data_IF_408923337530
#
_entry.id   IF_408923337530
#
_cell.length_a   1.000
_cell.length_b   1.000
_cell.length_c   1.000
_cell.angle_alpha   90.00
_cell.angle_beta   90.00
_cell.angle_gamma   90.00
#
_symmetry.space_group_name_H-M   'P 1'
#
loop_
_entity.id
_entity.type
_entity.pdbx_description
1 polymer ?
#
# COMPACT_ATOMS: atom_id res chain seq x y z
N UNK A 1 -21.16 50.65 -25.29
CA UNK A 1 -20.49 49.12 -25.18
C UNK A 1 -19.60 48.83 -24.29
N UNK A 2 -19.17 49.66 -23.63
CA UNK A 2 -17.74 49.56 -22.58
C UNK A 2 -18.28 48.69 -21.62
N UNK A 3 -19.46 49.30 -21.00
CA UNK A 3 -20.12 49.03 -19.98
C UNK A 3 -20.83 47.49 -20.08
N UNK A 4 -21.36 47.18 -20.91
CA UNK A 4 -21.89 45.80 -21.17
C UNK A 4 -20.34 44.79 -21.21
N UNK A 5 -19.51 44.84 -22.12
CA UNK A 5 -17.98 44.10 -21.41
C UNK A 5 -17.68 43.93 -20.29
N UNK A 6 -17.58 45.06 -19.38
CA UNK A 6 -16.98 45.37 -17.70
C UNK A 6 -18.36 44.15 -17.82
N UNK A 7 -19.51 44.50 -17.07
CA UNK A 7 -20.07 43.54 -16.64
C UNK A 7 -20.04 41.73 -17.04
N UNK A 8 -19.90 41.50 -18.28
CA UNK A 8 -20.27 40.39 -18.89
C UNK A 8 -18.98 39.59 -18.40
N UNK A 9 -17.29 40.68 -17.91
CA UNK A 9 -16.15 40.20 -17.92
C UNK A 9 -16.53 39.97 -15.71
N UNK A 10 -17.21 40.79 -15.67
CA UNK A 10 -17.33 40.74 -13.76
C UNK A 10 -18.44 39.07 -13.78
N UNK A 11 -19.24 38.93 -14.60
CA UNK A 11 -19.86 37.66 -14.48
C UNK A 11 -19.12 36.43 -14.43
N UNK A 12 -18.35 36.21 -15.31
CA UNK A 12 -17.40 35.15 -15.88
C UNK A 12 -16.23 35.47 -14.77
N UNK A 13 -15.81 36.40 -14.43
CA UNK A 13 -14.95 35.86 -13.00
C UNK A 13 -15.60 35.12 -11.98
N UNK A 14 -16.76 35.57 -11.64
CA UNK A 14 -17.66 35.73 -10.46
C UNK A 14 -18.20 34.07 -10.76
N UNK A 15 -18.33 33.73 -11.55
CA UNK A 15 -18.81 32.13 -12.09
C UNK A 15 -17.20 31.28 -11.91
N UNK A 16 -16.55 31.38 -12.54
CA UNK A 16 -15.14 31.04 -12.44
C UNK A 16 -14.80 30.74 -11.08
N UNK A 17 -15.35 31.74 -9.91
CA UNK A 17 -14.67 31.98 -8.45
C UNK A 17 -15.68 31.06 -7.95
N UNK A 18 -16.99 30.63 -8.07
CA UNK A 18 -18.09 30.05 -7.54
C UNK A 18 -17.44 28.61 -7.91
N UNK A 19 -17.64 28.23 -9.26
CA UNK A 19 -16.90 26.93 -10.12
C UNK A 19 -15.49 26.55 -9.23
N UNK A 20 -14.54 27.23 -9.16
CA UNK A 20 -13.02 26.79 -8.04
C UNK A 20 -13.62 26.63 -6.66
N UNK A 21 -14.42 27.64 -5.71
CA UNK A 21 -14.60 27.14 -4.47
C UNK A 21 -15.59 25.71 -4.81
N UNK A 22 -16.74 25.25 -5.62
CA UNK A 22 -17.30 23.90 -5.20
C UNK A 22 -16.21 23.09 -5.31
N UNK A 23 -15.10 23.24 -6.61
CA UNK A 23 -14.12 22.40 -6.20
C UNK A 23 -13.29 22.14 -5.65
N UNK A 24 -13.14 23.09 -4.79
CA UNK A 24 -12.24 22.75 -3.78
C UNK A 24 -12.90 22.78 -2.65
N UNK A 25 -14.20 22.83 -2.25
CA UNK A 25 -14.85 22.45 -1.21
C UNK A 25 -15.48 20.56 -1.33
N UNK A 26 -15.26 20.11 -2.71
CA UNK A 26 -15.55 18.95 -3.21
C UNK A 26 -14.34 17.63 -2.69
N UNK A 27 -13.44 18.78 -3.10
CA UNK A 27 -11.76 18.15 -2.82
C UNK A 27 -12.02 17.52 -1.68
N UNK A 28 -11.87 19.17 -1.08
CA UNK A 28 -11.87 18.89 0.80
C UNK A 28 -13.14 17.50 1.62
N UNK A 29 -14.24 17.43 0.82
CA UNK A 29 -15.40 16.91 1.71
C UNK A 29 -14.92 14.92 1.05
N UNK A 30 -14.17 15.34 0.46
CA UNK A 30 -13.67 13.52 -0.41
C UNK A 30 -12.51 13.37 0.69
N UNK A 31 -11.39 14.35 1.06
CA UNK A 31 -10.83 14.11 1.70
C UNK A 31 -10.89 13.79 3.07
N UNK A 32 -11.99 14.60 3.72
CA UNK A 32 -12.72 14.15 5.24
C UNK A 32 -13.66 12.63 5.45
N UNK A 33 -14.43 12.37 4.14
CA UNK A 33 -14.86 10.92 3.79
C UNK A 33 -13.68 9.90 4.11
N UNK A 34 -12.44 10.40 3.23
CA UNK A 34 -11.99 9.20 3.34
C UNK A 34 -10.99 9.11 4.38
N UNK A 35 -11.00 10.01 4.97
CA UNK A 35 -9.79 10.15 6.22
C UNK A 35 -10.81 8.85 7.54
N UNK A 36 -11.97 9.62 7.51
CA UNK A 36 -13.46 9.06 8.48
C UNK A 36 -13.37 7.50 7.80
N UNK A 37 -13.65 7.14 6.95
CA UNK A 37 -13.69 5.91 6.66
C UNK A 37 -12.50 4.60 6.74
N UNK A 38 -11.50 5.39 6.72
CA UNK A 38 -10.08 4.43 6.92
C UNK A 38 -10.21 4.37 8.73
N UNK A 39 -10.51 5.40 8.88
CA UNK A 39 -10.80 5.11 10.86
C UNK A 39 -11.56 4.59 11.28
N UNK A 40 -12.49 4.37 10.67
CA UNK A 40 -13.52 3.54 10.84
C UNK A 40 -13.75 1.93 10.92
N UNK A 41 -13.04 1.57 9.28
CA UNK A 41 -12.58 0.48 9.41
C UNK A 41 -11.24 -0.10 10.25
N UNK A 42 -10.15 0.98 10.12
CA UNK A 42 -9.00 0.67 11.49
C UNK A 42 -9.40 0.21 12.89
N UNK A 43 -11.05 0.88 13.04
CA UNK A 43 -11.44 0.87 14.43
C UNK A 43 -11.94 -1.17 14.67
N UNK A 44 -12.27 -1.55 13.76
CA UNK A 44 -12.75 -2.49 13.19
C UNK A 44 -11.62 -3.64 13.59
N UNK A 45 -10.31 -3.33 13.13
CA UNK A 45 -9.39 -4.29 13.58
C UNK A 45 -9.42 -4.66 15.06
N UNK A 46 -9.32 -6.27 15.53
CA UNK A 46 -9.57 -6.64 16.56
C UNK A 46 -7.79 -6.48 17.05
N UNK A 47 -7.55 -5.36 18.01
CA UNK A 47 -6.32 -5.30 18.89
C UNK A 47 -6.29 -5.91 19.43
N UNK A 48 -5.08 -6.77 20.23
CA UNK A 48 -4.44 -7.86 21.46
C UNK A 48 -4.54 -7.01 22.66
N UNK A 49 -5.20 -7.38 23.37
CA UNK A 49 -5.39 -7.09 24.74
C UNK A 49 -4.25 -6.23 25.23
N UNK A 50 -3.95 -5.01 25.76
CA UNK A 50 -2.83 -4.44 26.23
C UNK A 50 -2.59 -5.49 27.65
N UNK A 51 -0.93 -5.58 27.84
CA UNK A 51 -0.55 -6.34 28.79
C UNK A 51 -1.37 -5.09 30.07
N UNK A 52 -2.10 -6.23 31.10
CA UNK A 52 -2.68 -5.29 31.61
C UNK A 52 -1.37 -5.35 33.68
N UNK A 53 -0.97 -4.70 33.81
CA UNK A 53 -0.11 -4.77 34.73
C UNK A 53 -0.24 -5.62 36.19
N UNK A 54 -1.16 -5.69 36.11
CA UNK A 54 -1.78 -6.96 36.94
C UNK A 54 -1.17 -8.38 37.37
N UNK A 55 -0.21 -8.72 37.86
CA UNK A 55 0.24 -10.23 38.64
C UNK A 55 -1.12 -10.95 38.84
N UNK A 56 -1.99 -11.34 37.56
CA UNK A 56 -2.63 -12.62 37.70
C UNK A 56 -1.61 -13.56 36.63
N UNK A 57 -1.89 -14.67 37.22
CA UNK A 57 -1.46 -16.11 36.76
C UNK A 57 -1.73 -15.87 35.39
N UNK A 58 -0.08 -16.22 34.24
CA UNK A 58 -0.35 -15.88 32.66
C UNK A 58 -0.79 -17.13 32.57
N UNK A 59 -2.32 -17.39 32.32
CA UNK A 59 -2.92 -17.61 31.46
C UNK A 59 -2.58 -17.38 30.05
N UNK A 60 -1.73 -18.06 29.23
CA UNK A 60 -1.26 -17.53 27.62
C UNK A 60 -2.85 -17.79 26.78
N UNK A 61 -3.49 -16.47 26.75
CA UNK A 61 -4.62 -16.01 26.08
C UNK A 61 -4.53 -16.84 24.13
N UNK A 62 -4.60 -17.19 23.66
CA UNK A 62 -4.11 -18.14 22.12
C UNK A 62 -3.91 -16.43 21.80
N UNK A 63 -2.95 -16.36 20.57
CA UNK A 63 -2.34 -15.35 19.95
C UNK A 63 -3.89 -15.37 18.99
N UNK A 64 -4.11 -14.28 18.26
CA UNK A 64 -4.95 -14.24 17.85
C UNK A 64 -4.54 -14.64 15.89
N UNK A 65 -5.08 -15.20 15.42
CA UNK A 65 -4.75 -15.30 14.35
C UNK A 65 -5.20 -14.47 13.32
N UNK A 66 -4.62 -14.01 12.13
CA UNK A 66 -4.34 -12.95 10.94
C UNK A 66 -6.56 -12.91 10.78
N UNK A 67 -6.95 -14.07 10.31
CA UNK A 67 -8.28 -14.19 10.22
C UNK A 67 -8.86 -13.70 11.09
N UNK A 68 -8.95 -13.83 12.92
CA UNK A 68 -9.95 -13.46 13.47
C UNK A 68 -9.76 -11.99 13.73
N UNK A 69 -8.24 -11.45 13.38
CA UNK A 69 -7.78 -9.80 13.87
C UNK A 69 -8.62 -8.95 12.63
N UNK A 70 -8.66 -9.97 11.33
CA UNK A 70 -9.71 -9.03 10.35
C UNK A 70 -10.79 -9.36 9.72
N UNK A 71 -11.46 -10.31 10.42
CA UNK A 71 -12.56 -10.74 10.17
C UNK A 71 -13.72 -9.64 10.18
N UNK A 72 -13.44 -9.30 10.69
CA UNK A 72 -14.67 -7.54 10.83
C UNK A 72 -14.30 -7.01 9.34
N UNK A 73 -13.71 -6.67 9.06
CA UNK A 73 -12.80 -5.79 8.17
C UNK A 73 -13.51 -6.34 6.76
N UNK A 74 -13.25 -8.18 6.70
CA UNK A 74 -13.49 -8.70 5.27
C UNK A 74 -15.39 -8.75 5.62
N UNK A 75 -15.62 -8.99 6.65
CA UNK A 75 -17.34 -9.06 6.83
C UNK A 75 -17.81 -7.73 5.92
N UNK A 76 -16.99 -7.02 6.58
CA UNK A 76 -17.75 -5.27 5.57
C UNK A 76 -17.57 -5.52 4.40
N UNK A 77 -16.39 -5.93 3.76
CA UNK A 77 -16.31 -5.81 2.34
C UNK A 77 -15.08 -7.00 1.85
N UNK A 78 -16.10 -7.98 1.29
CA UNK A 78 -15.63 -9.18 0.68
C UNK A 78 -14.19 -9.55 -0.57
N UNK A 79 -13.78 -7.93 -0.95
CA UNK A 79 -12.57 -7.47 -1.62
C UNK A 79 -11.28 -7.53 -0.95
N UNK A 80 -11.26 -7.09 0.70
CA UNK A 80 -10.35 -7.25 1.53
C UNK A 80 -9.70 -8.31 1.27
N UNK A 81 -8.42 -8.09 1.36
CA UNK A 81 -7.31 -9.34 0.95
C UNK A 81 -6.57 -9.16 2.01
N UNK A 82 -6.06 -8.13 3.13
CA UNK A 82 -5.41 -7.77 3.82
C UNK A 82 -5.06 -7.00 4.11
N UNK A 83 -4.11 -6.27 4.96
CA UNK A 83 -3.57 -4.84 5.92
C UNK A 83 -2.30 -4.58 5.39
N UNK A 84 -2.04 -3.58 5.02
CA UNK A 84 -0.09 -3.12 4.61
C UNK A 84 -0.12 -1.86 5.37
N UNK A 85 0.65 -2.00 6.38
CA UNK A 85 1.77 -1.08 6.79
C UNK A 85 3.36 -0.85 7.05
N UNK A 86 3.27 0.31 6.98
CA UNK A 86 4.83 0.80 7.29
C UNK A 86 5.31 1.37 8.64
N UNK A 87 6.16 0.68 9.53
CA UNK A 87 6.19 1.45 10.97
C UNK A 87 6.51 2.82 10.58
N UNK A 88 6.03 3.59 11.35
CA UNK A 88 6.88 5.35 11.56
C UNK A 88 6.60 6.06 10.10
N UNK A 89 5.34 5.49 9.35
CA UNK A 89 4.82 6.47 8.20
C UNK A 89 3.21 6.59 8.21
N UNK A 90 2.45 7.19 7.43
CA UNK A 90 1.21 7.18 7.64
C UNK A 90 0.69 5.76 6.49
N UNK A 91 1.41 5.18 5.84
CA UNK A 91 1.13 4.06 5.05
C UNK A 91 0.95 3.06 5.97
N UNK A 92 -0.53 3.14 6.66
CA UNK A 92 -1.78 1.67 7.49
C UNK A 92 -3.00 1.72 6.68
N UNK A 93 -3.02 1.01 6.22
CA UNK A 93 -4.50 0.49 5.22
C UNK A 93 -4.89 -1.05 5.34
N UNK A 94 -5.89 -1.03 4.93
CA UNK A 94 -6.64 -2.10 4.22
C UNK A 94 -6.06 -2.00 2.76
N UNK A 95 -6.33 -3.67 2.25
CA UNK A 95 -5.52 -3.73 0.96
C UNK A 95 -6.77 -4.72 0.45
N UNK A 96 -7.32 -4.25 -0.74
CA UNK A 96 -8.62 -4.85 -1.80
C UNK A 96 -7.64 -5.25 -2.83
N UNK A 97 -8.82 -6.52 -3.22
CA UNK A 97 -8.16 -6.90 -4.86
C UNK A 97 -9.78 -7.23 -5.36
N UNK A 98 -9.76 -7.22 -6.56
CA UNK A 98 -10.87 -7.48 -7.51
C UNK A 98 -9.61 -8.02 -8.88
N UNK A 99 -10.13 -9.50 -8.88
CA UNK A 99 -9.93 -10.07 -9.86
C UNK A 99 -10.25 -10.00 -11.37
N UNK A 100 -11.27 -9.20 -11.42
CA UNK A 100 -12.33 -9.79 -12.85
C UNK A 100 -12.35 -8.05 -13.43
N UNK A 101 -12.14 -7.25 -12.07
CA UNK A 101 -12.29 -5.67 -12.40
C UNK A 101 -11.10 -5.17 -11.62
N UNK A 102 -10.36 -4.79 -12.93
CA UNK A 102 -8.57 -3.95 -13.08
C UNK A 102 -8.97 -2.71 -12.65
N UNK A 103 -7.94 -2.62 -11.85
CA UNK A 103 -7.98 -1.16 -10.98
C UNK A 103 -9.28 -0.50 -10.54
N UNK A 104 -10.18 -1.22 -9.99
CA UNK A 104 -11.36 -1.01 -9.62
C UNK A 104 -11.68 -0.10 -8.29
N UNK A 105 -10.42 -0.54 -7.44
CA UNK A 105 -10.10 0.68 -6.35
C UNK A 105 -9.30 1.94 -6.60
N UNK A 106 -8.68 2.00 -7.56
CA UNK A 106 -8.36 3.08 -7.82
C UNK A 106 -8.87 4.52 -7.86
N UNK A 107 -10.33 3.96 -8.23
CA UNK A 107 -11.26 5.67 -8.01
C UNK A 107 -12.60 5.00 -6.58
N UNK A 108 -12.16 4.09 -6.23
CA UNK A 108 -13.30 3.87 -5.62
C UNK A 108 -12.78 3.59 -3.81
N UNK A 109 -13.65 4.25 -2.91
CA UNK A 109 -13.24 4.08 -0.88
C UNK A 109 -13.18 2.95 -1.10
N UNK A 110 -13.42 2.34 0.07
CA UNK A 110 -13.70 0.89 0.88
C UNK A 110 -14.89 0.44 1.33
N UNK A 111 -15.96 1.25 0.79
CA UNK A 111 -17.49 1.38 0.60
C UNK A 111 -18.16 1.02 -0.84
N UNK A 112 -16.90 1.03 -2.04
CA UNK A 112 -17.05 0.99 -3.17
C UNK A 112 -17.21 1.82 -3.92
N UNK A 113 -17.65 3.39 -2.96
CA UNK A 113 -18.31 4.33 -3.68
C UNK A 113 -17.25 5.42 -4.19
N UNK A 114 -17.58 6.17 -5.43
CA UNK A 114 -16.31 7.19 -6.02
C UNK A 114 -15.27 8.17 -4.48
N UNK A 115 -14.62 7.71 -5.34
CA UNK A 115 -13.29 8.26 -4.38
C UNK A 115 -12.12 8.64 -4.89
N UNK A 116 -11.84 9.65 -4.53
CA UNK A 116 -10.30 10.22 -5.80
C UNK A 116 -9.12 9.67 -4.79
N UNK A 117 -9.39 9.49 -3.90
CA UNK A 117 -8.61 8.62 -2.72
C UNK A 117 -8.06 7.38 -3.14
N UNK A 118 -8.82 6.59 -3.68
CA UNK A 118 -9.15 5.45 -3.65
C UNK A 118 -8.74 3.99 -2.06
N UNK A 119 -8.47 2.71 -2.41
CA UNK A 119 -7.75 2.08 -1.54
C UNK A 119 -6.72 1.24 -2.01
N UNK A 120 -5.44 1.16 -1.29
CA UNK A 120 -5.03 0.35 -1.90
C UNK A 120 -5.19 -1.22 -2.24
N UNK A 121 -4.65 -1.69 -3.42
CA UNK A 121 -5.45 -2.67 -3.80
C UNK A 121 -4.34 -3.69 -4.63
N UNK A 122 -4.30 -4.73 -4.50
CA UNK A 122 -3.55 -6.00 -5.29
C UNK A 122 -3.55 -5.55 -6.40
N UNK A 123 -3.07 -6.04 -7.53
CA UNK A 123 -2.68 -6.58 -9.09
C UNK A 123 -3.74 -7.63 -9.33
N UNK A 124 -4.65 -7.01 -10.41
CA UNK A 124 -4.94 -8.51 -10.72
C UNK A 124 -5.16 -10.05 -10.85
N UNK A 125 -3.73 -9.75 -11.34
CA UNK A 125 -3.05 -11.28 -11.66
C UNK A 125 -2.39 -11.62 -10.85
N UNK A 126 -2.18 -11.55 -9.66
CA UNK A 126 -1.89 -11.66 -8.49
C UNK A 126 -2.22 -12.47 -7.79
N UNK A 127 -2.04 -13.81 -7.35
CA UNK A 127 -2.41 -14.46 -6.65
C UNK A 127 -1.71 -14.80 -5.05
N UNK A 128 -2.27 -14.37 -3.86
CA UNK A 128 -1.65 -13.98 -2.84
C UNK A 128 -1.12 -15.32 -1.64
N UNK A 129 -1.54 -16.18 -2.45
CA UNK A 129 -1.06 -18.01 -2.08
C UNK A 129 0.00 -18.35 -2.96
N UNK A 130 -0.06 -18.19 -4.18
CA UNK A 130 1.23 -18.76 -5.30
C UNK A 130 1.61 -17.37 -6.17
N UNK A 131 1.74 -16.43 -6.17
CA UNK A 131 2.24 -15.63 -6.66
C UNK A 131 4.12 -15.47 -5.93
N UNK A 132 5.10 -15.46 -6.69
CA UNK A 132 6.05 -14.85 -5.89
C UNK A 132 6.45 -13.55 -6.07
N UNK A 133 5.92 -12.94 -6.28
CA UNK A 133 5.47 -11.18 -6.24
C UNK A 133 4.22 -10.63 -6.39
N UNK A 134 3.62 -10.24 -5.26
CA UNK A 134 2.60 -9.17 -5.15
C UNK A 134 2.21 -8.00 -5.23
N UNK A 135 2.38 -7.30 -6.28
CA UNK A 135 2.06 -5.92 -6.70
C UNK A 135 0.94 -5.35 -6.05
N UNK A 136 1.22 -4.28 -5.19
CA UNK A 136 0.19 -3.34 -4.52
C UNK A 136 -0.03 -2.06 -5.00
N UNK A 137 -0.71 -1.44 -5.41
CA UNK A 137 -0.98 -0.13 -5.52
C UNK A 137 -1.45 0.62 -4.78
N UNK A 138 -0.92 2.18 -4.48
CA UNK A 138 -1.90 2.91 -3.62
C UNK A 138 -0.92 4.26 -4.37
N UNK A 139 -2.27 5.41 -4.31
CA UNK A 139 -2.12 6.68 -4.62
C UNK A 139 -0.93 7.41 -3.87
N UNK A 140 -0.50 8.25 -4.86
CA UNK A 140 0.10 9.53 -4.32
C UNK A 140 -0.50 10.37 -3.91
N UNK A 141 -1.27 11.33 -2.85
CA UNK A 141 -1.88 12.16 -2.56
C UNK A 141 -0.84 13.68 -2.33
N UNK A 142 -1.36 14.76 -2.77
CA UNK A 142 -0.57 15.74 -2.15
C UNK A 142 -0.96 16.35 -1.05
N UNK A 143 -1.30 15.95 0.21
CA UNK A 143 -1.45 16.00 1.54
C UNK A 143 -0.48 15.24 2.05
N UNK A 144 0.10 13.91 1.70
CA UNK A 144 1.29 12.93 2.17
C UNK A 144 0.13 11.55 2.73
N UNK A 145 -1.19 11.46 2.76
CA UNK A 145 -1.71 9.94 2.45
C UNK A 145 -1.58 9.74 1.76
N UNK A 146 -1.96 8.00 1.93
CA UNK A 146 -1.95 6.44 1.03
C UNK A 146 -0.48 6.44 1.12
N UNK A 147 -0.50 6.01 -0.13
CA UNK A 147 1.20 5.64 -0.66
C UNK A 147 2.65 6.95 -0.35
N UNK A 148 2.08 8.54 -0.54
CA UNK A 148 2.90 9.26 -0.36
C UNK A 148 3.85 9.62 0.01
N UNK A 149 4.23 8.66 1.45
CA UNK A 149 5.33 8.16 1.78
C UNK A 149 6.50 7.08 1.25
N UNK A 150 5.71 6.74 0.24
CA UNK A 150 6.65 5.59 -0.38
C UNK A 150 7.59 6.70 -1.04
N UNK A 151 7.24 7.89 -1.35
CA UNK A 151 8.52 8.77 -2.22
C UNK A 151 9.44 9.20 -1.24
N UNK A 152 9.41 9.11 -0.21
CA UNK A 152 10.46 9.13 1.20
C UNK A 152 11.56 8.23 0.81
N UNK A 153 11.48 6.90 0.60
CA UNK A 153 12.70 6.28 0.27
C UNK A 153 13.81 6.64 -0.40
N UNK A 154 13.10 7.50 -1.46
CA UNK A 154 14.44 7.97 -2.46
C UNK A 154 15.19 8.39 -1.55
N UNK A 155 15.40 8.99 -0.25
CA UNK A 155 16.46 9.04 1.04
C UNK A 155 17.04 7.74 1.49
N UNK A 156 18.20 7.33 1.54
CA UNK A 156 18.99 6.64 1.92
C UNK A 156 18.50 6.34 3.49
N UNK A 157 18.65 7.55 4.51
CA UNK A 157 18.36 7.70 5.62
C UNK A 157 16.84 7.33 6.12
N UNK A 158 16.07 7.83 5.13
CA UNK A 158 14.35 7.29 5.02
C UNK A 158 14.50 5.53 5.21
N UNK A 159 15.31 5.25 4.09
CA UNK A 159 15.06 3.57 4.45
C UNK A 159 16.01 2.82 5.41
N UNK A 160 17.33 3.62 6.52
CA UNK A 160 17.65 3.36 7.49
C UNK A 160 16.60 2.90 8.66
N UNK A 161 15.35 4.26 8.57
CA UNK A 161 14.63 3.80 9.90
C UNK A 161 13.29 3.00 9.42
N UNK A 162 12.93 2.69 8.31
CA UNK A 162 12.27 2.02 7.96
C UNK A 162 12.29 0.69 6.56
N UNK A 163 12.87 0.20 7.02
CA UNK A 163 13.33 -1.40 6.43
C UNK A 163 12.74 -2.36 6.47
N UNK A 164 11.80 -2.56 7.22
CA UNK A 164 10.62 -3.21 7.39
C UNK A 164 9.02 -2.73 6.60
N UNK A 165 8.51 -3.79 6.14
CA UNK A 165 7.09 -3.53 5.64
C UNK A 165 5.91 -4.74 5.89
N UNK A 166 5.10 -4.50 6.95
CA UNK A 166 4.34 -5.48 6.98
C UNK A 166 2.72 -5.51 6.06
N UNK A 167 2.35 -6.65 5.99
CA UNK A 167 1.43 -6.76 4.72
C UNK A 167 0.81 -8.43 5.67
N UNK A 168 -0.13 -7.81 6.27
CA UNK A 168 -0.51 -9.28 6.87
C UNK A 168 -1.94 -9.31 5.83
N UNK A 169 -2.06 -10.49 5.95
CA UNK A 169 -3.49 -11.29 4.80
C UNK A 169 -4.55 -12.03 5.96
N UNK A 170 -5.29 -12.44 5.10
CA UNK A 170 -6.80 -13.70 6.23
C UNK A 170 -6.09 -14.68 6.77
N UNK A 171 -4.69 -14.99 5.68
CA UNK A 171 -4.25 -16.39 6.30
C UNK A 171 -3.03 -16.35 6.97
N UNK A 172 -2.53 -15.16 7.16
CA UNK A 172 -1.44 -15.03 8.25
C UNK A 172 -0.39 -13.63 8.45
N UNK A 173 0.02 -13.14 9.16
CA UNK A 173 0.93 -12.11 9.04
C UNK A 173 2.00 -12.11 8.70
N UNK A 174 2.43 -11.17 8.02
CA UNK A 174 3.71 -11.22 6.85
C UNK A 174 4.67 -9.84 7.34
N UNK A 175 6.28 -9.73 7.47
CA UNK A 175 6.63 -9.29 7.49
C UNK A 175 7.21 -9.43 6.38
N UNK A 176 7.92 -8.19 5.81
CA UNK A 176 8.92 -7.81 4.45
C UNK A 176 9.87 -7.05 4.78
N UNK A 177 11.15 -7.26 3.93
CA UNK A 177 12.46 -6.66 4.37
C UNK A 177 12.58 -5.79 3.04
N UNK A 178 12.85 -4.91 3.09
CA UNK A 178 13.07 -3.94 1.84
C UNK A 178 14.21 -4.71 1.15
N UNK A 179 14.43 -4.99 -0.41
CA UNK A 179 15.27 -5.15 -0.98
C UNK A 179 16.02 -4.53 -1.81
N UNK A 180 14.64 -3.47 -2.82
CA UNK A 180 15.36 -2.56 -3.81
C UNK A 180 14.05 -1.67 -3.64
N UNK A 181 14.66 -0.09 -3.58
CA UNK A 181 13.98 1.56 -3.94
C UNK A 181 14.35 1.80 -5.36
N UNK A 182 13.43 2.15 -6.43
CA UNK A 182 13.97 2.60 -8.18
C UNK A 182 12.72 3.54 -8.37
N UNK A 183 13.33 4.66 -9.29
CA UNK A 183 12.07 5.16 -9.80
C UNK A 183 11.95 4.79 -11.55
N UNK A 184 10.96 4.47 -11.87
CA UNK A 184 10.65 4.29 -13.22
C UNK A 184 9.41 4.71 -13.90
N UNK A 185 9.52 4.38 -15.27
CA UNK A 185 7.82 5.28 -15.91
C UNK A 185 7.67 4.07 -16.12
N UNK A 186 6.24 4.12 -15.81
CA UNK A 186 5.45 2.80 -16.29
C UNK A 186 4.56 3.11 -17.52
N UNK A 187 4.28 1.98 -18.38
CA UNK A 187 3.66 2.34 -20.20
C UNK A 187 4.97 2.92 -21.01
N UNK A 188 5.58 2.47 -20.82
CA UNK A 188 7.08 3.18 -21.63
C UNK A 188 8.02 1.52 -21.89
N UNK A 189 8.32 2.02 -22.95
CA UNK A 189 9.30 1.05 -23.88
C UNK A 189 10.84 1.09 -23.04
N UNK A 190 10.99 2.37 -22.63
CA UNK A 190 12.26 2.52 -21.83
C UNK A 190 12.12 2.25 -20.31
N UNK A 191 10.83 1.97 -19.93
CA UNK A 191 10.55 1.97 -18.24
C UNK A 191 10.74 0.29 -17.90
N UNK A 192 10.97 0.06 -16.80
CA UNK A 192 11.24 -1.17 -16.22
C UNK A 192 9.95 -1.53 -16.11
N UNK A 193 9.06 -2.67 -16.30
CA UNK A 193 8.05 -3.44 -16.56
C UNK A 193 7.75 -4.47 -15.00
N UNK A 194 7.75 -4.14 -14.30
CA UNK A 194 8.09 -4.59 -12.81
C UNK A 194 6.91 -5.33 -12.53
N UNK A 195 5.95 -4.78 -12.39
CA UNK A 195 4.23 -5.35 -12.60
C UNK A 195 3.82 -6.56 -13.58
N UNK A 196 5.29 -6.91 -14.76
CA UNK A 196 4.79 -7.82 -15.56
C UNK A 196 5.62 -9.64 -14.60
N UNK A 197 6.05 -9.04 -13.47
CA UNK A 197 6.73 -10.11 -12.76
C UNK A 197 5.89 -10.59 -11.77
N UNK A 198 4.96 -11.22 -11.70
CA UNK A 198 4.46 -11.84 -10.40
C UNK A 198 4.39 -13.46 -10.14
N UNK A 199 4.92 -14.00 -11.12
CA UNK A 199 5.56 -15.57 -10.56
C UNK A 199 6.87 -15.81 -12.42
N UNK A 200 7.54 -16.32 -11.38
CA UNK A 200 8.90 -16.81 -11.82
C UNK A 200 8.80 -17.88 -12.47
N UNK A 201 9.29 -18.31 -13.69
CA UNK A 201 9.28 -19.54 -14.70
C UNK A 201 10.27 -20.93 -13.92
N UNK A 202 11.59 -19.92 -13.76
CA UNK A 202 12.43 -20.31 -13.04
C UNK A 202 13.67 -19.74 -12.24
N UNK A 203 14.25 -20.62 -11.26
CA UNK A 203 15.28 -19.38 -10.31
C UNK A 203 15.85 -18.81 -11.61
N UNK A 204 16.59 -18.94 -13.09
CA UNK A 204 17.10 -18.10 -13.45
C UNK A 204 16.26 -16.69 -13.93
N UNK A 205 14.47 -17.09 -13.95
CA UNK A 205 14.26 -15.66 -14.30
C UNK A 205 13.69 -15.04 -12.94
N UNK A 206 13.77 -15.57 -11.62
CA UNK A 206 13.27 -14.88 -10.98
C UNK A 206 14.79 -14.28 -10.18
N UNK A 207 15.85 -14.58 -10.40
CA UNK A 207 17.39 -13.95 -9.92
C UNK A 207 17.31 -12.64 -11.25
N UNK A 208 16.99 -12.96 -12.38
CA UNK A 208 17.10 -12.14 -13.38
C UNK A 208 16.02 -10.91 -12.54
N UNK A 209 15.18 -10.81 -12.25
CA UNK A 209 14.36 -10.22 -11.87
C UNK A 209 14.86 -9.11 -10.94
N UNK A 210 15.18 -9.97 -9.91
CA UNK A 210 16.27 -9.38 -8.63
C UNK A 210 16.99 -8.56 -9.09
N UNK A 211 17.82 -9.06 -9.63
CA UNK A 211 19.22 -8.27 -10.46
C UNK A 211 18.49 -7.21 -11.36
N UNK A 212 18.44 -6.97 -11.52
CA UNK A 212 17.03 -5.66 -12.32
C UNK A 212 16.63 -4.77 -11.30
N UNK A 213 16.02 -5.13 -10.29
CA UNK A 213 15.38 -4.44 -9.13
C UNK A 213 16.56 -3.47 -8.60
N UNK A 214 17.51 -4.61 -8.27
CA UNK A 214 18.89 -4.16 -7.54
C UNK A 214 19.33 -2.61 -8.62
N UNK A 215 20.10 -3.26 -9.31
CA UNK A 215 20.52 -2.43 -11.13
C UNK A 215 19.85 -1.27 -10.83
N UNK A 216 18.44 -0.70 -10.63
CA UNK A 216 17.65 0.04 -10.67
C UNK A 216 17.94 0.97 -9.71
N UNK A 217 18.51 0.41 -8.40
CA UNK A 217 17.99 0.77 -7.21
C UNK A 217 18.22 1.73 -6.43
N UNK A 218 18.13 3.06 -6.01
CA UNK A 218 18.47 3.96 -5.85
C UNK A 218 19.99 4.17 -4.99
N UNK A 219 20.24 3.03 -3.81
CA UNK A 219 20.89 2.98 -3.11
C UNK A 219 21.28 1.24 -2.81
N UNK A 220 22.02 0.86 -2.08
CA UNK A 220 22.55 -0.72 -2.26
C UNK A 220 22.06 -0.82 -0.43
N UNK A 221 20.91 -1.65 -0.33
CA UNK A 221 20.13 -2.25 0.47
C UNK A 221 20.40 -3.34 1.71
N UNK A 222 21.75 -3.87 0.62
CA UNK A 222 22.21 -5.12 1.71
C UNK A 222 21.53 -6.55 1.36
N UNK A 223 20.40 -6.13 0.98
CA UNK A 223 19.04 -7.21 1.29
C UNK A 223 19.18 -7.95 -0.38
N UNK A 224 19.14 -9.22 -0.23
CA UNK A 224 18.98 -10.00 -1.58
C UNK A 224 17.49 -10.93 -1.17
N UNK A 225 17.21 -11.62 -2.36
CA UNK A 225 15.87 -12.44 -2.06
C UNK A 225 16.39 -13.84 -3.53
N UNK A 226 16.17 -14.92 -3.04
CA UNK A 226 16.28 -16.07 -3.70
C UNK A 226 15.15 -16.45 -4.12
N UNK A 227 15.27 -17.48 -5.74
CA UNK A 227 13.93 -18.17 -5.85
C UNK A 227 13.58 -19.18 -4.94
N UNK A 228 12.07 -18.75 -4.39
CA UNK A 228 11.09 -19.35 -3.43
C UNK A 228 10.87 -18.48 -2.09
N UNK A 229 11.53 -17.15 -2.26
CA UNK A 229 11.38 -16.09 -1.35
C UNK A 229 9.92 -15.86 -2.01
N UNK A 230 9.36 -14.94 -1.12
CA UNK A 230 7.83 -14.43 -1.36
C UNK A 230 8.06 -13.04 -1.40
N UNK A 231 8.12 -12.28 -2.40
CA UNK A 231 8.22 -10.89 -2.37
C UNK A 231 6.46 -10.10 -2.42
N UNK A 232 6.54 -8.52 -2.25
CA UNK A 232 5.79 -7.50 -2.16
C UNK A 232 6.09 -6.74 -3.34
N UNK A 233 5.58 -5.80 -3.94
CA UNK A 233 6.23 -4.61 -4.72
C UNK A 233 5.01 -3.33 -4.67
N UNK A 234 5.37 -2.57 -3.67
CA UNK A 234 4.90 -1.23 -3.82
C UNK A 234 4.86 -0.10 -4.65
N UNK A 235 3.86 0.17 -4.89
CA UNK A 235 4.16 1.07 -6.10
C UNK A 235 3.11 2.57 -6.04
N UNK A 236 3.57 3.42 -6.14
CA UNK A 236 2.81 4.81 -6.26
C UNK A 236 3.52 5.85 -7.60
N UNK A 237 2.41 6.46 -7.59
CA UNK A 237 2.84 8.17 -8.90
C UNK A 237 4.20 8.43 -7.90
N UNK A 238 4.92 8.98 -8.83
CA UNK A 238 6.29 9.79 -9.13
C UNK A 238 5.94 10.79 -9.95
N UNK A 239 6.50 11.94 -9.52
CA UNK A 239 5.88 13.38 -10.35
C UNK A 239 7.21 14.27 -10.96
N UNK A 240 8.37 13.42 -11.40
CA UNK A 240 9.75 14.01 -11.68
C UNK A 240 9.16 13.52 -13.20
N UNK A 241 8.75 12.68 -13.93
CA UNK A 241 8.43 12.14 -14.80
C UNK A 241 6.83 12.28 -15.70
N UNK A 242 6.22 12.26 -16.55
CA UNK A 242 5.24 12.11 -17.58
C UNK A 242 4.94 10.09 -16.68
N UNK A 243 3.97 9.77 -16.27
CA UNK A 243 4.04 8.32 -15.61
C UNK A 243 5.11 7.49 -15.02
N UNK A 244 5.73 8.45 -14.49
CA UNK A 244 6.68 7.99 -13.02
C UNK A 244 6.28 7.18 -12.01
N UNK A 245 6.53 6.32 -11.54
CA UNK A 245 6.43 5.49 -9.96
C UNK A 245 7.63 5.66 -9.31
N UNK A 246 7.42 5.57 -8.43
CA UNK A 246 8.11 5.36 -6.78
C UNK A 246 7.99 3.36 -6.89
N UNK A 247 9.09 2.84 -6.72
CA UNK A 247 8.64 1.48 -6.30
C UNK A 247 9.78 1.03 -5.15
N UNK A 248 8.53 0.09 -4.17
CA UNK A 248 9.32 -0.45 -3.19
C UNK A 248 9.47 -2.03 -3.50
N UNK A 249 10.48 -2.86 -3.80
CA UNK A 249 10.43 -4.23 -3.47
C UNK A 249 11.20 -4.83 -2.46
N UNK A 250 9.61 -5.27 -1.56
CA UNK A 250 10.58 -6.46 -0.25
C UNK A 250 10.20 -7.59 -0.47
N UNK A 251 11.57 -8.47 0.39
CA UNK A 251 10.89 -9.96 0.60
C UNK A 251 10.20 -10.00 2.25
N UNK A 252 9.64 -11.79 2.12
CA UNK A 252 8.98 -11.84 2.85
C UNK A 252 10.39 -12.52 4.08
N UNK A 253 10.27 -11.78 5.18
CA UNK A 253 10.57 -12.36 6.69
C UNK A 253 10.46 -13.74 7.45
N UNK A 254 11.24 -15.11 7.91
CA UNK A 254 10.33 -15.48 8.51
C UNK A 254 10.09 -15.09 9.80
N UNK A 255 9.21 -14.14 10.09
CA UNK A 255 8.69 -14.07 11.76
C UNK A 255 8.83 -15.37 12.33
N UNK A 256 9.86 -14.98 13.80
CA UNK A 256 10.42 -15.88 14.56
C UNK A 256 8.92 -16.83 15.37
N UNK A 257 8.76 -18.26 14.97
CA UNK A 257 7.56 -18.37 15.75
C UNK A 257 7.91 -18.71 17.46
N UNK A 258 7.45 -17.95 17.93
CA UNK A 258 8.08 -18.32 19.52
C UNK A 258 8.30 -19.90 19.55
N UNK A 259 9.40 -19.94 20.46
CA UNK A 259 9.87 -21.33 20.48
C UNK A 259 8.77 -22.21 21.41
N UNK A 260 8.09 -22.87 20.80
CA UNK A 260 7.25 -23.47 21.64
C UNK A 260 8.79 -24.57 22.45
N UNK A 261 8.82 -24.35 23.21
CA UNK A 261 9.58 -25.16 24.27
C UNK A 261 9.34 -26.57 24.54
N UNK A 262 10.00 -27.27 23.19
CA UNK A 262 10.36 -28.93 23.51
C UNK A 262 11.01 -29.22 24.91
N UNK A 263 10.31 -29.10 26.22
CA UNK A 263 10.92 -30.04 27.40
C UNK A 263 11.17 -31.45 27.24
N UNK A 264 11.66 -31.96 26.22
CA UNK A 264 11.75 -33.62 26.79
C UNK A 264 12.26 -33.47 28.22
N UNK A 265 11.64 -34.56 29.23
CA UNK A 265 12.57 -35.06 30.16
C UNK A 265 11.89 -36.25 30.38
#
# INVERSE_FOLDING_TARGET
>A
MKRKYLMIGAAVCAALFLFSGIMLWRQYADEKQSAEAFEQVAALVETEPAPTDTPQETELLPELTAFEKYRAVQEQNSDFVGWLSVPGTNIDYPVMQTVDEPNFYLKRGFDKQHSDYGVPYVQENCDLALSDNCVIYGHHMNNGTMFADLCKYESEDFYQEHKTVRFDTLSGFGEYEVVAVFKTVAYSEQGFKYYHFTRADSAEDFGAYIAQCKALSLYDTGVTAEYGDKLITLSTCEYSHKNGRMVVVAKRIAVPSAEVGSDEA
#
